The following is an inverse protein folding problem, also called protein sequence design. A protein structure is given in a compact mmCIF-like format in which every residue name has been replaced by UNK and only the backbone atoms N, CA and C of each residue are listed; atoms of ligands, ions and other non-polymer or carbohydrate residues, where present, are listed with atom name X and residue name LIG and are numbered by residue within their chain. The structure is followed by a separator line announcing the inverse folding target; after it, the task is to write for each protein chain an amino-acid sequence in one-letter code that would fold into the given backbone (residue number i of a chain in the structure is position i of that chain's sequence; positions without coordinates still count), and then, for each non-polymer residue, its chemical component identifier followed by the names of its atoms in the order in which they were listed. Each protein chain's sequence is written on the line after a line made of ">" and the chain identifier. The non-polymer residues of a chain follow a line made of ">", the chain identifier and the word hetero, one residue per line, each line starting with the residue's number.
data_IF_494487945720
#
_entry.id   IF_494487945720
#
_cell.length_a   1.000
_cell.length_b   1.000
_cell.length_c   1.000
_cell.angle_alpha   90.00
_cell.angle_beta   90.00
_cell.angle_gamma   90.00
#
_symmetry.space_group_name_H-M   'P 1'
#
loop_
_entity.id
_entity.type
_entity.pdbx_description
1 polymer ?
#
# COMPACT_ATOMS: atom_id res chain seq x y z
N UNK A 1 -16.48 -17.44 -49.76
CA UNK A 1 -17.56 -16.46 -49.98
C UNK A 1 -18.82 -17.38 -50.19
N UNK A 2 -19.61 -16.92 -49.39
CA UNK A 2 -21.30 -16.92 -49.66
C UNK A 2 -21.79 -18.64 -49.50
N UNK A 3 -22.43 -19.34 -48.66
CA UNK A 3 -23.63 -18.77 -48.08
C UNK A 3 -24.86 -19.48 -49.02
N UNK A 4 -25.49 -20.51 -48.30
CA UNK A 4 -27.09 -20.60 -48.23
C UNK A 4 -27.94 -20.66 -50.04
N UNK A 5 -27.99 -22.12 -49.85
CA UNK A 5 -29.26 -21.69 -50.72
C UNK A 5 -30.07 -23.06 -50.13
N UNK A 6 -30.40 -23.41 -49.14
CA UNK A 6 -31.98 -23.34 -48.46
C UNK A 6 -32.77 -24.20 -49.52
N UNK A 7 -33.76 -25.02 -48.25
CA UNK A 7 -35.03 -25.44 -48.40
C UNK A 7 -35.43 -25.69 -49.57
N UNK A 8 -35.68 -27.15 -50.23
CA UNK A 8 -37.32 -27.28 -50.68
C UNK A 8 -36.61 -28.72 -50.08
N UNK A 9 -37.58 -29.45 -49.12
CA UNK A 9 -38.62 -30.54 -49.16
C UNK A 9 -37.98 -31.63 -49.52
N UNK A 10 -37.74 -32.30 -48.05
CA UNK A 10 -39.13 -33.29 -47.65
C UNK A 10 -39.83 -34.25 -48.59
N UNK A 11 -39.00 -35.88 -48.53
CA UNK A 11 -39.31 -36.63 -48.60
C UNK A 11 -38.34 -37.30 -49.11
N UNK A 12 -38.08 -38.98 -48.24
CA UNK A 12 -38.97 -39.67 -47.46
C UNK A 12 -38.20 -40.56 -46.89
N UNK A 13 -38.26 -41.26 -45.56
CA UNK A 13 -37.76 -42.57 -45.57
C UNK A 13 -35.77 -42.20 -45.46
N UNK A 14 -35.06 -42.52 -44.04
CA UNK A 14 -35.30 -43.85 -43.39
C UNK A 14 -34.51 -44.52 -42.14
N UNK A 15 -33.95 -43.01 -41.59
CA UNK A 15 -33.70 -43.06 -40.45
C UNK A 15 -34.06 -42.46 -39.13
N UNK A 16 -35.54 -42.85 -38.27
CA UNK A 16 -35.46 -42.84 -37.09
C UNK A 16 -36.07 -42.20 -36.42
N UNK A 17 -37.72 -41.95 -37.50
CA UNK A 17 -38.64 -41.59 -36.64
C UNK A 17 -38.96 -42.56 -35.82
N UNK A 18 -38.64 -42.79 -34.26
CA UNK A 18 -38.96 -43.13 -33.12
C UNK A 18 -39.17 -41.90 -32.78
N UNK A 19 -40.59 -41.38 -32.56
CA UNK A 19 -40.48 -40.08 -32.05
C UNK A 19 -40.99 -40.50 -30.35
N UNK A 20 -39.60 -40.26 -29.56
CA UNK A 20 -39.84 -39.79 -28.12
C UNK A 20 -39.83 -37.55 -28.52
N UNK A 21 -40.64 -37.45 -28.26
CA UNK A 21 -41.35 -35.86 -28.00
C UNK A 21 -40.11 -35.37 -26.84
N UNK A 22 -39.29 -34.28 -27.46
CA UNK A 22 -38.43 -33.52 -27.25
C UNK A 22 -39.50 -31.99 -26.69
N UNK A 23 -39.64 -32.63 -24.43
CA UNK A 23 -40.72 -31.31 -24.29
C UNK A 23 -39.51 -31.02 -23.16
N UNK A 24 -38.77 -30.13 -23.72
CA UNK A 24 -38.15 -28.49 -22.96
C UNK A 24 -39.68 -28.66 -21.66
N UNK A 25 -38.98 -28.69 -20.34
CA UNK A 25 -39.18 -28.07 -19.42
C UNK A 25 -38.07 -28.53 -18.11
N UNK A 26 -37.40 -27.39 -18.57
CA UNK A 26 -37.78 -26.33 -17.00
C UNK A 26 -37.42 -26.90 -15.81
N UNK A 27 -36.75 -26.39 -14.78
CA UNK A 27 -36.00 -26.62 -13.32
C UNK A 27 -37.27 -26.94 -12.51
N UNK A 28 -37.70 -27.77 -12.26
CA UNK A 28 -38.43 -27.89 -10.32
C UNK A 28 -37.23 -28.95 -9.84
N UNK A 29 -36.22 -28.63 -9.40
CA UNK A 29 -35.39 -28.82 -8.20
C UNK A 29 -36.21 -28.00 -7.18
N UNK A 30 -37.55 -28.77 -6.80
CA UNK A 30 -37.98 -28.34 -5.48
C UNK A 30 -37.60 -28.61 -4.25
N UNK A 31 -36.68 -27.32 -3.66
CA UNK A 31 -36.19 -28.09 -2.81
C UNK A 31 -36.63 -28.41 -1.65
N UNK A 32 -36.73 -29.61 -1.89
CA UNK A 32 -37.87 -30.46 -0.23
C UNK A 32 -36.81 -29.99 0.80
N UNK A 33 -37.48 -29.12 1.97
CA UNK A 33 -36.81 -29.07 2.96
C UNK A 33 -35.78 -30.50 3.65
N UNK A 34 -34.79 -30.21 4.18
CA UNK A 34 -33.89 -31.35 4.35
C UNK A 34 -34.68 -31.88 5.64
N UNK A 35 -35.13 -33.36 6.01
CA UNK A 35 -35.64 -33.66 6.77
C UNK A 35 -35.18 -33.65 8.30
N UNK A 36 -33.62 -33.67 8.08
CA UNK A 36 -33.09 -33.21 9.55
C UNK A 36 -33.22 -31.52 10.16
N UNK A 37 -33.73 -30.90 9.35
CA UNK A 37 -34.30 -29.35 9.15
C UNK A 37 -35.37 -29.11 10.22
N UNK A 38 -36.41 -29.87 9.76
CA UNK A 38 -37.83 -30.63 10.43
C UNK A 38 -38.12 -31.07 11.11
N UNK A 39 -36.56 -32.21 12.21
CA UNK A 39 -36.46 -32.27 13.33
C UNK A 39 -35.48 -31.79 13.89
N UNK A 40 -34.64 -30.80 13.70
CA UNK A 40 -34.12 -29.91 14.33
C UNK A 40 -35.35 -28.77 14.86
N UNK A 41 -36.04 -28.12 13.82
CA UNK A 41 -37.35 -27.12 13.99
C UNK A 41 -38.26 -27.78 15.36
N UNK A 42 -38.39 -28.63 14.96
CA UNK A 42 -39.45 -29.72 15.90
C UNK A 42 -39.17 -29.78 17.73
N UNK A 43 -37.62 -30.03 17.52
CA UNK A 43 -37.14 -30.53 18.92
C UNK A 43 -36.55 -28.97 19.54
N UNK A 44 -36.89 -28.00 19.28
CA UNK A 44 -36.60 -26.46 19.52
C UNK A 44 -37.60 -25.66 19.63
N UNK A 45 -37.16 -24.99 20.93
CA UNK A 45 -38.49 -23.91 21.66
C UNK A 45 -37.80 -22.51 20.65
N UNK A 46 -39.07 -22.62 20.40
CA UNK A 46 -38.85 -21.26 19.23
C UNK A 46 -40.30 -19.91 19.72
N UNK A 47 -39.70 -19.05 20.00
CA UNK A 47 -40.53 -17.90 20.57
C UNK A 47 -40.42 -16.78 20.06
N UNK A 48 -39.31 -16.41 19.43
CA UNK A 48 -39.11 -15.27 18.11
C UNK A 48 -38.93 -15.51 16.73
N UNK A 49 -38.79 -14.68 16.14
CA UNK A 49 -38.22 -14.44 14.92
C UNK A 49 -36.51 -14.43 14.62
N UNK A 50 -36.27 -13.85 15.75
CA UNK A 50 -34.51 -14.30 15.90
C UNK A 50 -34.06 -15.78 16.20
N UNK A 51 -34.71 -16.72 17.03
CA UNK A 51 -34.74 -18.20 17.39
C UNK A 51 -34.78 -19.24 16.16
N UNK A 52 -35.46 -18.85 15.18
CA UNK A 52 -35.43 -19.22 14.26
C UNK A 52 -34.99 -18.78 13.27
N UNK A 53 -34.38 -18.09 12.91
CA UNK A 53 -32.92 -17.36 12.25
C UNK A 53 -31.80 -18.29 13.18
N UNK A 54 -31.76 -18.12 14.51
CA UNK A 54 -30.63 -18.87 14.86
C UNK A 54 -30.16 -20.36 14.67
N UNK A 55 -31.90 -20.82 14.63
CA UNK A 55 -32.12 -22.45 14.52
C UNK A 55 -32.19 -23.19 13.09
N UNK A 56 -31.94 -21.79 12.00
CA UNK A 56 -31.88 -22.41 10.73
C UNK A 56 -30.43 -21.86 10.19
N UNK A 57 -29.37 -21.10 11.18
CA UNK A 57 -28.16 -21.01 11.14
C UNK A 57 -27.92 -19.35 10.12
N UNK A 58 -29.10 -19.12 9.94
CA UNK A 58 -29.42 -17.52 9.23
C UNK A 58 -28.82 -16.51 10.02
N UNK A 59 -27.86 -16.20 10.95
CA UNK A 59 -27.21 -15.43 11.77
C UNK A 59 -25.68 -15.66 11.13
N UNK A 60 -25.52 -15.00 9.22
CA UNK A 60 -24.95 -15.62 8.13
C UNK A 60 -23.45 -14.69 9.08
N UNK A 61 -22.47 -15.20 8.89
CA UNK A 61 -21.19 -14.49 9.11
C UNK A 61 -20.84 -14.08 10.49
N UNK A 62 -19.29 -13.98 11.08
CA UNK A 62 -19.00 -13.26 12.25
C UNK A 62 -18.96 -11.63 11.65
N UNK A 63 -19.06 -11.03 12.41
CA UNK A 63 -18.36 -9.30 11.97
C UNK A 63 -17.54 -9.23 11.58
N UNK A 64 -17.18 -8.31 10.62
CA UNK A 64 -15.60 -7.80 10.46
C UNK A 64 -14.90 -7.06 11.49
N UNK A 65 -14.11 -7.31 12.10
CA UNK A 65 -13.39 -6.44 13.16
C UNK A 65 -11.90 -5.77 12.50
N UNK A 66 -12.61 -4.35 12.17
CA UNK A 66 -11.45 -3.26 11.57
C UNK A 66 -9.82 -3.76 12.18
N UNK A 67 -8.84 -3.52 11.37
CA UNK A 67 -7.68 -3.54 11.95
C UNK A 67 -7.21 -1.91 12.03
N UNK A 68 -6.94 -1.79 13.32
CA UNK A 68 -6.90 -0.62 13.77
C UNK A 68 -5.83 -0.09 13.83
N UNK A 69 -5.96 1.39 13.34
CA UNK A 69 -4.32 2.19 13.61
C UNK A 69 -3.38 2.03 14.38
N UNK A 70 -2.78 0.95 15.05
CA UNK A 70 -1.95 1.07 15.85
C UNK A 70 -0.37 0.64 15.80
N UNK A 71 0.49 0.75 16.78
CA UNK A 71 1.67 -0.23 16.45
C UNK A 71 1.88 -1.51 16.45
N UNK A 72 2.18 -2.33 15.39
CA UNK A 72 2.51 -3.80 15.34
C UNK A 72 3.68 -4.31 15.08
N UNK A 73 4.23 -5.37 15.41
CA UNK A 73 5.36 -6.10 14.96
C UNK A 73 5.26 -6.55 13.14
N UNK A 74 6.70 -5.86 12.71
CA UNK A 74 6.63 -6.36 10.99
C UNK A 74 8.27 -6.77 11.04
N UNK A 75 8.51 -7.68 10.41
CA UNK A 75 9.94 -8.09 10.18
C UNK A 75 10.55 -7.39 9.23
N UNK A 76 11.25 -7.01 9.35
CA UNK A 76 12.36 -5.77 8.28
C UNK A 76 13.60 -6.89 8.23
N UNK A 77 13.63 -6.79 6.89
CA UNK A 77 15.19 -7.55 6.11
C UNK A 77 15.90 -6.39 6.19
N UNK A 78 16.73 -6.81 6.57
CA UNK A 78 18.12 -5.83 6.53
C UNK A 78 18.78 -5.95 5.37
N UNK A 79 18.80 -4.71 4.28
CA UNK A 79 19.49 -3.97 3.10
C UNK A 79 20.84 -4.17 3.44
N UNK A 80 21.31 -4.99 2.37
CA UNK A 80 23.01 -5.50 2.28
C UNK A 80 23.86 -4.02 2.26
N UNK A 81 23.54 -2.92 1.26
CA UNK A 81 23.96 -1.29 1.41
C UNK A 81 24.14 -1.29 2.96
N UNK A 82 23.32 -1.29 3.94
CA UNK A 82 23.79 -1.03 5.65
C UNK A 82 24.89 -1.38 6.02
N UNK A 83 24.71 -2.78 5.41
CA UNK A 83 25.87 -3.63 6.28
C UNK A 83 27.61 -3.24 5.89
N UNK A 84 26.90 -3.53 4.49
CA UNK A 84 28.35 -3.07 3.28
C UNK A 84 27.99 -2.75 2.22
N UNK A 85 28.21 -1.36 1.72
CA UNK A 85 27.42 -0.91 0.22
C UNK A 85 28.93 -1.41 -1.02
N UNK A 86 29.50 -1.88 -0.61
CA UNK A 86 30.96 -1.82 -1.30
C UNK A 86 31.02 -3.79 -1.61
N UNK A 87 30.33 -4.22 -0.64
CA UNK A 87 30.56 -5.75 -1.16
C UNK A 87 29.51 -6.69 -1.44
N UNK A 88 29.75 -7.34 -2.12
CA UNK A 88 27.98 -8.12 -2.42
C UNK A 88 28.71 -9.82 -2.10
N UNK A 89 29.74 -9.74 -1.37
CA UNK A 89 30.14 -11.63 -1.00
C UNK A 89 29.92 -11.84 0.40
N UNK A 90 28.77 -11.49 0.67
CA UNK A 90 28.86 -11.94 2.24
C UNK A 90 27.54 -12.31 3.00
N UNK A 91 27.40 -12.81 3.66
CA UNK A 91 26.00 -13.55 4.14
C UNK A 91 25.75 -12.24 5.64
N UNK A 92 24.42 -12.09 5.85
CA UNK A 92 24.06 -11.18 7.12
C UNK A 92 23.58 -11.90 7.96
N UNK A 93 23.87 -12.19 9.46
CA UNK A 93 22.77 -13.22 10.18
C UNK A 93 22.99 -12.12 11.61
N UNK A 94 21.28 -12.42 11.85
CA UNK A 94 20.23 -12.73 11.27
C UNK A 94 20.08 -11.63 9.96
N UNK A 95 19.44 -12.56 9.01
CA UNK A 95 19.21 -11.58 7.59
C UNK A 95 17.41 -10.61 7.89
N UNK A 96 17.05 -10.92 9.11
CA UNK A 96 15.71 -10.22 9.17
C UNK A 96 15.30 -9.96 10.76
N UNK A 97 14.87 -8.61 10.73
CA UNK A 97 14.50 -8.79 12.56
C UNK A 97 12.77 -7.96 13.03
N UNK A 98 12.72 -8.02 14.11
CA UNK A 98 11.58 -7.35 14.30
C UNK A 98 11.70 -6.03 14.43
N UNK A 99 10.33 -5.26 13.80
CA UNK A 99 10.35 -4.00 14.00
C UNK A 99 9.34 -3.57 14.50
N UNK A 100 8.96 -2.00 15.19
CA UNK A 100 7.59 -1.80 15.25
C UNK A 100 7.03 -0.39 14.52
N UNK A 101 5.92 -1.11 13.41
CA UNK A 101 5.77 -0.20 12.75
C UNK A 101 3.96 0.28 12.81
N UNK A 102 3.88 1.32 12.38
CA UNK A 102 2.58 1.80 12.07
C UNK A 102 1.59 0.97 11.26
N UNK A 103 0.78 -0.04 11.22
CA UNK A 103 -0.40 -0.07 10.60
C UNK A 103 -2.27 0.00 10.84
N UNK A 104 -2.60 -0.97 9.93
CA UNK A 104 -4.03 -0.79 10.15
C UNK A 104 -4.85 0.43 9.31
N UNK A 105 -5.94 0.50 9.24
CA UNK A 105 -6.66 1.46 8.90
C UNK A 105 -7.40 2.60 9.62
N UNK A 106 -7.60 3.75 9.31
CA UNK A 106 -8.77 4.55 10.11
C UNK A 106 -10.18 4.64 9.04
N UNK A 107 -10.91 5.18 9.77
CA UNK A 107 -12.38 5.30 9.58
C UNK A 107 -13.11 5.18 8.26
N UNK A 108 -12.19 6.12 7.65
CA UNK A 108 -12.20 6.45 5.96
C UNK A 108 -10.97 6.54 5.01
N UNK A 109 -11.42 6.30 3.85
CA UNK A 109 -10.09 6.24 2.54
C UNK A 109 -9.55 7.58 2.75
N UNK A 110 -9.82 8.61 2.88
CA UNK A 110 -9.40 10.04 3.02
C UNK A 110 -8.23 10.29 4.26
N UNK A 111 -8.43 9.18 5.04
CA UNK A 111 -7.13 9.44 5.74
C UNK A 111 -6.35 8.15 5.85
N UNK A 112 -4.81 8.29 6.38
CA UNK A 112 -3.55 7.34 6.80
C UNK A 112 -3.23 7.10 7.91
N UNK A 113 -2.62 5.97 8.22
CA UNK A 113 -2.04 5.47 9.57
C UNK A 113 -0.89 6.07 9.30
N UNK A 114 -0.39 6.45 10.19
CA UNK A 114 1.02 7.56 10.21
C UNK A 114 1.79 7.37 11.56
N UNK A 115 2.71 7.16 11.62
CA UNK A 115 3.94 7.41 13.04
C UNK A 115 3.57 8.88 13.30
N UNK A 116 3.09 9.08 15.05
CA UNK A 116 3.07 10.62 15.31
C UNK A 116 4.70 10.46 16.30
N UNK A 117 5.07 9.67 16.31
CA UNK A 117 6.29 9.31 17.36
C UNK A 117 6.99 7.99 17.07
N UNK A 118 8.79 8.04 16.63
CA UNK A 118 9.83 7.38 16.08
C UNK A 118 10.63 7.36 17.11
N UNK A 119 11.12 6.20 17.06
CA UNK A 119 12.29 5.97 17.97
C UNK A 119 13.63 5.24 16.96
N UNK A 120 14.61 5.62 17.09
CA UNK A 120 16.22 4.66 16.06
C UNK A 120 16.60 4.00 17.36
N UNK A 121 16.80 2.82 17.39
CA UNK A 121 17.95 1.91 18.10
C UNK A 121 18.97 0.91 16.92
N UNK A 122 20.08 1.07 17.39
CA UNK A 122 21.18 0.47 16.98
C UNK A 122 21.13 -1.18 17.02
N UNK A 123 21.34 -1.90 16.14
CA UNK A 123 21.39 -3.42 16.23
C UNK A 123 22.62 -3.97 16.00
N UNK A 124 23.01 -5.14 16.30
CA UNK A 124 24.40 -5.52 16.60
C UNK A 124 23.75 -6.71 14.91
N UNK A 125 24.50 -6.95 14.14
CA UNK A 125 24.44 -8.03 13.18
C UNK A 125 25.90 -9.15 12.77
N UNK A 126 25.64 -9.73 12.53
CA UNK A 126 27.15 -10.35 12.11
C UNK A 126 26.95 -10.58 10.40
N UNK A 127 27.99 -10.18 9.89
CA UNK A 127 28.45 -9.97 7.73
C UNK A 127 29.47 -10.83 8.14
N UNK A 128 29.29 -12.04 7.81
CA UNK A 128 29.76 -13.24 7.39
C UNK A 128 30.98 -13.53 5.81
N UNK A 129 31.91 -13.27 6.00
CA UNK A 129 32.92 -13.19 4.90
C UNK A 129 33.80 -14.45 4.47
N UNK A 130 33.50 -15.19 3.33
CA UNK A 130 34.71 -16.41 3.31
C UNK A 130 35.73 -15.59 1.95
N UNK A 131 36.94 -15.34 3.03
CA UNK A 131 38.63 -15.08 2.55
C UNK A 131 39.61 -16.51 2.95
N UNK A 132 39.69 -16.64 1.27
CA UNK A 132 40.97 -17.19 1.52
C UNK A 132 40.31 -19.20 1.91
N UNK A 133 39.00 -19.43 1.59
CA UNK A 133 38.31 -20.57 1.98
C UNK A 133 37.71 -20.25 3.93
N UNK A 134 37.97 -19.98 4.31
CA UNK A 134 37.67 -19.30 5.73
C UNK A 134 36.96 -18.39 6.01
N UNK A 135 35.62 -18.97 7.11
CA UNK A 135 34.31 -17.73 6.93
C UNK A 135 35.62 -16.69 8.20
N UNK A 136 35.14 -15.50 8.03
CA UNK A 136 35.62 -14.13 8.36
C UNK A 136 33.92 -13.51 9.34
N UNK A 137 33.86 -13.72 9.90
CA UNK A 137 33.00 -12.78 11.26
C UNK A 137 33.50 -11.66 11.27
N UNK A 138 32.22 -10.56 11.13
CA UNK A 138 32.17 -9.60 11.81
C UNK A 138 31.02 -8.55 12.09
N UNK A 139 31.26 -8.03 13.33
CA UNK A 139 30.02 -7.14 14.14
C UNK A 139 29.83 -5.72 13.34
N UNK A 140 28.20 -5.68 12.43
CA UNK A 140 28.09 -4.47 11.93
C UNK A 140 26.87 -4.00 12.81
N UNK A 141 27.29 -2.51 13.50
CA UNK A 141 25.96 -2.05 13.67
C UNK A 141 24.75 -1.48 12.81
N UNK A 142 23.68 -1.61 12.86
CA UNK A 142 22.48 -1.06 12.08
C UNK A 142 21.22 -0.58 12.37
N UNK A 143 21.22 0.61 12.21
CA UNK A 143 20.08 1.71 12.62
C UNK A 143 18.50 0.91 12.06
N UNK A 144 17.80 0.93 13.26
CA UNK A 144 16.16 0.45 12.74
C UNK A 144 15.25 1.27 13.84
N UNK A 145 14.50 1.97 12.67
CA UNK A 145 13.59 2.69 13.05
C UNK A 145 12.16 1.93 13.67
N UNK A 146 12.33 2.23 14.62
CA UNK A 146 10.40 1.69 15.34
C UNK A 146 9.59 3.06 15.59
N UNK A 147 8.50 2.74 15.32
CA UNK A 147 6.83 3.54 15.67
C UNK A 147 6.88 3.41 17.34
N UNK A 148 6.69 4.42 17.49
CA UNK A 148 5.90 4.38 19.14
C UNK A 148 4.73 4.65 19.29
N UNK A 149 4.47 5.63 18.22
CA UNK A 149 3.15 5.96 18.48
C UNK A 149 2.48 6.09 17.33
N UNK A 150 1.07 5.97 16.66
CA UNK A 150 0.52 6.25 15.58
C UNK A 150 -1.24 6.81 15.63
N UNK A 151 -1.09 7.70 14.52
CA UNK A 151 -2.66 8.50 14.48
C UNK A 151 -2.89 8.34 12.61
N UNK A 152 -4.21 9.07 12.64
CA UNK A 152 -4.95 8.79 11.35
C UNK A 152 -4.87 10.67 11.28
N UNK A 153 -4.14 10.10 9.81
CA UNK A 153 -4.01 12.03 9.39
C UNK A 153 -4.48 12.13 7.74
N UNK A 154 -5.01 13.19 7.54
CA UNK A 154 -5.98 13.46 6.20
C UNK A 154 -4.80 13.59 5.02
N UNK A 155 -4.93 12.64 4.32
CA UNK A 155 -4.07 12.87 2.84
C UNK A 155 -3.56 14.40 2.73
N UNK A 156 -4.84 14.88 2.38
CA UNK A 156 -3.95 16.57 2.41
C UNK A 156 -3.36 17.19 3.19
N UNK A 157 -3.03 17.12 4.24
CA UNK A 157 -1.72 16.98 5.61
C UNK A 157 -0.53 17.08 5.22
N UNK A 158 0.00 15.76 4.84
CA UNK A 158 0.93 15.23 4.54
C UNK A 158 2.14 15.98 3.23
N UNK A 159 1.06 16.78 2.10
CA UNK A 159 1.39 16.98 0.90
C UNK A 159 1.71 18.43 1.45
N UNK A 160 0.79 19.25 2.08
CA UNK A 160 1.37 20.46 2.98
C UNK A 160 2.98 20.47 3.41
N UNK A 161 3.03 19.42 4.30
CA UNK A 161 4.47 19.16 5.08
C UNK A 161 5.78 19.38 3.94
N UNK A 162 5.74 18.81 3.25
CA UNK A 162 6.71 18.45 1.78
C UNK A 162 6.48 19.75 1.23
N UNK A 163 5.91 20.28 0.51
CA UNK A 163 5.56 21.72 -0.25
C UNK A 163 6.17 22.61 0.48
N UNK A 164 5.74 23.28 2.16
CA UNK A 164 6.27 24.36 3.06
C UNK A 164 7.61 24.64 3.17
N UNK A 165 8.94 23.11 3.16
CA UNK A 165 9.98 22.67 2.93
C UNK A 165 10.57 23.33 1.82
N UNK A 166 10.01 23.68 0.77
CA UNK A 166 10.52 23.97 -0.49
C UNK A 166 10.60 25.20 -1.13
N UNK A 167 8.94 25.79 -0.41
CA UNK A 167 8.68 27.26 -0.83
C UNK A 167 9.33 27.95 -0.24
N UNK A 168 9.63 27.82 1.29
CA UNK A 168 10.58 28.66 1.66
C UNK A 168 12.74 28.56 1.93
N UNK A 169 12.64 27.68 1.10
CA UNK A 169 14.03 27.59 0.83
C UNK A 169 13.76 28.84 -0.97
N UNK A 170 12.90 28.37 -1.66
CA UNK A 170 13.11 28.96 -2.82
C UNK A 170 12.76 30.65 -1.93
N UNK A 171 12.07 31.38 -1.41
CA UNK A 171 11.99 32.29 -1.29
C UNK A 171 12.94 33.00 -0.53
N UNK A 172 13.35 32.06 0.40
CA UNK A 172 15.12 32.41 1.22
C UNK A 172 16.19 32.91 0.05
N UNK A 173 15.86 31.80 -1.18
CA UNK A 173 17.15 32.37 -2.46
C UNK A 173 16.80 33.23 -3.36
N UNK A 174 15.70 33.64 -3.54
CA UNK A 174 14.88 34.68 -4.31
C UNK A 174 15.37 35.86 -3.70
N UNK A 175 15.12 36.32 -2.40
CA UNK A 175 15.84 37.39 -1.28
C UNK A 175 16.63 37.94 -1.46
N UNK A 176 17.75 36.43 -1.30
CA UNK A 176 19.41 36.65 -1.05
C UNK A 176 19.87 36.99 -2.84
N UNK A 177 19.39 36.90 -3.66
CA UNK A 177 19.45 37.00 -5.13
C UNK A 177 19.01 38.36 -5.23
N UNK A 178 18.13 39.12 -5.08
CA UNK A 178 17.52 40.03 -5.01
C UNK A 178 18.24 40.96 -4.21
N UNK A 179 18.93 40.85 -2.94
CA UNK A 179 20.11 41.73 -2.26
C UNK A 179 21.08 41.14 -2.72
N UNK A 180 21.72 40.96 -3.22
CA UNK A 180 22.93 40.79 -4.23
C UNK A 180 22.88 41.64 -5.18
N UNK A 181 21.83 41.76 -6.14
CA UNK A 181 21.73 42.32 -7.63
C UNK A 181 21.44 44.11 -7.13
N UNK A 182 20.65 44.01 -5.93
CA UNK A 182 20.50 45.62 -5.58
C UNK A 182 22.11 45.94 -4.64
N UNK A 183 22.79 45.19 -4.53
CA UNK A 183 23.68 45.84 -3.88
C UNK A 183 24.64 46.01 -5.12
N UNK A 184 25.13 44.86 -6.17
CA UNK A 184 25.78 45.20 -7.36
C UNK A 184 25.20 46.70 -8.30
N UNK A 185 24.13 46.94 -8.53
CA UNK A 185 23.34 48.33 -8.76
C UNK A 185 23.99 49.28 -8.13
N UNK A 186 23.74 49.48 -6.56
CA UNK A 186 24.45 50.46 -5.87
C UNK A 186 25.83 50.87 -5.79
N UNK A 187 26.64 49.39 -5.90
CA UNK A 187 28.30 49.67 -6.20
C UNK A 187 28.24 50.12 -7.69
N UNK A 188 27.71 50.31 -9.09
CA UNK A 188 28.01 50.51 -10.34
C UNK A 188 27.46 51.89 -10.02
N UNK A 189 26.06 52.33 -9.36
CA UNK A 189 25.76 53.87 -9.49
C UNK A 189 27.37 54.66 -9.22
N UNK A 190 27.71 53.99 -7.99
CA UNK A 190 29.26 54.80 -7.13
C UNK A 190 29.92 55.14 -8.04
N UNK A 191 30.10 53.77 -8.78
CA UNK A 191 31.57 53.84 -9.60
C UNK A 191 31.10 54.74 -10.82
N UNK A 192 29.85 54.92 -11.50
CA UNK A 192 29.48 55.96 -12.79
C UNK A 192 29.55 57.11 -12.31
N UNK A 193 29.05 57.64 -10.80
CA UNK A 193 29.14 58.97 -9.88
C UNK A 193 31.33 59.51 -10.02
N UNK A 194 31.80 58.87 -10.07
CA UNK A 194 33.30 58.22 -9.59
C UNK A 194 34.31 58.70 -11.02
N UNK A 195 33.68 58.86 -12.11
CA UNK A 195 34.28 58.57 -13.73
C UNK A 195 33.97 60.59 -13.86
N UNK A 196 34.02 61.14 -13.34
CA UNK A 196 34.58 62.51 -14.01
C UNK A 196 36.21 63.07 -13.67
N UNK A 197 37.13 62.09 -14.47
CA UNK A 197 38.20 63.26 -14.73
C UNK A 197 38.65 63.70 -15.96
N UNK A 198 37.94 65.22 -15.97
CA UNK A 198 38.57 66.32 -17.36
C UNK A 198 40.21 66.40 -16.87
N UNK A 199 40.68 66.19 -18.16
CA UNK A 199 42.12 66.95 -18.36
C UNK A 199 42.76 68.03 -17.86
N UNK A 200 44.10 68.05 -17.75
CA UNK A 200 45.00 69.32 -17.25
C UNK A 200 44.33 70.70 -18.57
N UNK A 201 45.17 71.90 -17.58
CA UNK A 201 45.22 73.45 -18.25
C UNK A 201 46.59 73.34 -19.18
N UNK A 202 47.01 73.95 -20.21
CA UNK A 202 48.01 74.68 -20.86
C UNK A 202 48.58 75.94 -19.55
#
# INVERSE_FOLDING_TARGET
>A
MRAALCCLLACCCCCCCFSVPHAAAAATGEALIPRELIERLSNSEIRTMSDLQRLLELHTAEEAVPAACKTRTEVYEIPRSQVDPTAANFLIWPPCVEVARCSGCCNTSTMRCHASKKQHRSVKVAKIEYVRRKPKLREVQVQLEDHLECVCMSKHHTESRLHTGHSRARDKKRKRIQEKSDKKKNLKKRTLSGLSLTLPPD
#
